data_IF_836768711256
#
_entry.id   IF_836768711256
#
_cell.length_a   1.000
_cell.length_b   1.000
_cell.length_c   1.000
_cell.angle_alpha   90.00
_cell.angle_beta   90.00
_cell.angle_gamma   90.00
#
_symmetry.space_group_name_H-M   'P 1'
#
loop_
_entity.id
_entity.type
_entity.pdbx_description
1 polymer ?
#
# COMPACT_ATOMS: atom_id res chain seq x y z
N UNK A 1 -1.03 12.90 -21.84
CA UNK A 1 -1.03 13.20 -20.34
C UNK A 1 0.19 13.35 -19.67
N UNK A 2 1.84 13.44 -20.11
CA UNK A 2 2.81 14.07 -19.82
C UNK A 2 2.47 15.80 -19.60
N UNK A 3 2.59 16.31 -20.68
CA UNK A 3 1.97 17.66 -20.68
C UNK A 3 1.18 18.59 -19.44
N UNK A 4 0.43 17.94 -18.48
CA UNK A 4 -0.50 18.30 -17.57
C UNK A 4 0.45 17.75 -16.03
N UNK A 5 0.98 17.09 -16.35
CA UNK A 5 2.44 16.97 -15.28
C UNK A 5 3.45 17.80 -15.48
N UNK A 6 4.03 18.77 -16.41
CA UNK A 6 5.00 19.72 -16.49
C UNK A 6 4.31 20.69 -16.49
N UNK A 7 2.90 21.25 -16.79
CA UNK A 7 1.94 22.36 -16.69
C UNK A 7 1.97 22.50 -15.12
N UNK A 8 1.79 21.64 -14.17
CA UNK A 8 1.11 21.55 -12.71
C UNK A 8 2.90 21.73 -12.19
N UNK A 9 4.19 20.98 -12.58
CA UNK A 9 4.77 21.08 -11.97
C UNK A 9 5.92 22.97 -11.95
N UNK A 10 5.55 23.42 -12.91
CA UNK A 10 5.78 24.87 -13.72
C UNK A 10 5.00 25.97 -12.82
N UNK A 11 3.75 25.43 -12.97
CA UNK A 11 2.73 26.47 -11.88
C UNK A 11 2.60 26.38 -10.45
N UNK A 12 2.85 25.38 -9.92
CA UNK A 12 2.74 25.48 -8.05
C UNK A 12 4.42 26.38 -7.64
N UNK A 13 5.86 26.26 -8.45
CA UNK A 13 6.61 26.80 -8.12
C UNK A 13 5.92 28.44 -8.29
N UNK A 14 5.57 28.64 -9.78
CA UNK A 14 5.16 30.07 -9.67
C UNK A 14 4.57 30.46 -8.69
N UNK A 15 3.31 30.22 -8.41
CA UNK A 15 2.30 30.03 -7.61
C UNK A 15 2.68 30.64 -6.30
N UNK A 16 3.82 29.71 -5.75
CA UNK A 16 4.40 29.87 -4.59
C UNK A 16 5.14 31.32 -4.18
N UNK A 17 5.87 31.19 -5.64
CA UNK A 17 7.00 32.81 -5.60
C UNK A 17 5.72 33.92 -5.82
N UNK A 18 4.94 33.88 -6.21
CA UNK A 18 3.85 34.88 -6.31
C UNK A 18 3.29 34.95 -4.97
N UNK A 19 3.04 34.40 -4.05
CA UNK A 19 2.36 34.49 -3.10
C UNK A 19 3.52 34.88 -2.12
N UNK A 20 4.75 34.78 -1.64
CA UNK A 20 5.32 35.01 -1.40
C UNK A 20 6.04 36.31 -1.12
N UNK A 21 6.08 36.48 -2.57
CA UNK A 21 6.25 38.46 -2.94
C UNK A 21 4.30 39.04 -2.41
N UNK A 22 3.51 38.54 -2.42
CA UNK A 22 2.35 39.58 -2.33
C UNK A 22 2.00 39.20 -0.41
N UNK A 23 2.53 38.30 0.23
CA UNK A 23 2.87 38.67 1.72
C UNK A 23 3.97 39.50 2.20
N UNK A 24 4.95 39.11 1.07
CA UNK A 24 5.97 40.31 1.57
C UNK A 24 6.35 41.63 1.40
N UNK A 25 5.41 41.94 0.31
CA UNK A 25 4.50 43.04 0.42
C UNK A 25 3.62 43.86 1.30
N UNK A 26 2.92 42.64 1.82
CA UNK A 26 1.70 42.87 3.47
C UNK A 26 2.68 43.25 4.75
N UNK A 27 3.72 42.18 5.04
CA UNK A 27 4.42 42.16 6.65
C UNK A 27 5.25 42.61 6.03
N UNK A 28 6.39 42.61 5.03
CA UNK A 28 7.54 43.10 4.85
C UNK A 28 8.79 41.96 4.41
N UNK A 29 9.85 41.97 3.71
CA UNK A 29 10.64 41.05 3.26
C UNK A 29 11.12 39.95 4.34
N UNK A 30 11.78 40.55 5.77
CA UNK A 30 12.40 40.46 6.37
C UNK A 30 11.19 39.30 7.27
N UNK A 31 10.32 39.48 7.56
CA UNK A 31 9.25 39.24 8.72
C UNK A 31 9.10 37.77 7.53
N UNK A 32 8.68 37.92 6.02
CA UNK A 32 8.03 36.79 5.43
C UNK A 32 9.34 35.59 5.39
N UNK A 33 10.95 36.52 5.29
CA UNK A 33 12.01 35.31 5.53
C UNK A 33 12.26 34.37 6.57
N UNK A 34 11.86 35.48 7.70
CA UNK A 34 11.72 34.57 9.30
C UNK A 34 11.28 33.37 9.46
N UNK A 35 9.28 33.62 8.70
CA UNK A 35 8.65 32.92 8.78
C UNK A 35 8.33 31.45 7.86
N UNK A 36 9.12 31.60 6.73
CA UNK A 36 9.85 30.48 5.56
C UNK A 36 10.90 29.66 6.85
N UNK A 37 11.63 30.57 7.12
CA UNK A 37 13.20 29.68 8.21
C UNK A 37 12.44 28.77 8.93
N UNK A 38 11.26 29.45 10.02
CA UNK A 38 10.68 28.88 11.19
C UNK A 38 10.17 27.83 10.70
N UNK A 39 8.90 27.87 9.18
CA UNK A 39 8.48 26.84 8.86
C UNK A 39 9.66 25.50 8.59
N UNK A 40 10.24 26.30 8.00
CA UNK A 40 11.51 24.86 7.29
C UNK A 40 12.25 24.20 8.71
N UNK A 41 12.49 25.28 9.65
CA UNK A 41 12.98 24.46 10.87
C UNK A 41 12.04 23.51 11.65
N UNK A 42 10.60 23.93 11.74
CA UNK A 42 9.74 23.22 12.89
C UNK A 42 9.72 21.82 11.89
N UNK A 43 9.01 22.20 9.97
CA UNK A 43 8.91 21.01 9.63
C UNK A 43 9.91 19.91 9.41
N UNK A 44 11.38 20.11 9.54
CA UNK A 44 13.05 19.35 9.39
C UNK A 44 12.86 18.76 10.84
N UNK A 45 12.63 19.83 11.94
CA UNK A 45 12.25 18.97 13.22
C UNK A 45 11.30 17.72 13.50
N UNK A 46 9.96 18.25 12.95
CA UNK A 46 9.07 17.03 13.17
C UNK A 46 9.40 15.97 12.15
N UNK A 47 9.79 15.79 10.95
CA UNK A 47 10.42 14.99 10.31
C UNK A 47 11.35 14.34 10.45
N UNK A 48 12.62 15.03 11.62
CA UNK A 48 13.52 14.38 12.05
C UNK A 48 12.94 13.49 12.85
N UNK A 49 11.95 13.78 13.59
CA UNK A 49 11.26 13.01 14.91
C UNK A 49 10.94 11.81 14.59
N UNK A 50 10.09 11.72 13.43
CA UNK A 50 8.97 10.67 13.11
C UNK A 50 10.40 10.10 11.93
N UNK A 51 11.05 10.14 11.43
CA UNK A 51 12.11 9.43 10.46
C UNK A 51 12.95 8.01 11.43
N UNK A 52 13.64 9.03 13.03
CA UNK A 52 13.94 8.05 13.48
C UNK A 52 12.73 6.79 13.92
N UNK A 53 11.90 7.32 14.05
CA UNK A 53 10.99 6.60 14.26
C UNK A 53 10.18 5.59 13.54
N UNK A 54 10.06 5.50 12.73
CA UNK A 54 10.12 5.39 11.11
C UNK A 54 11.33 4.24 10.98
N UNK A 55 12.32 4.61 10.85
CA UNK A 55 13.43 3.80 10.92
C UNK A 55 13.86 2.81 12.01
N UNK A 56 13.21 2.97 12.82
CA UNK A 56 14.03 2.59 14.08
C UNK A 56 13.01 0.88 13.87
N UNK A 57 11.30 1.38 13.79
CA UNK A 57 10.90 0.32 13.84
C UNK A 57 10.95 -0.72 12.10
N UNK A 58 11.32 -0.17 11.59
CA UNK A 58 11.18 -0.78 10.00
C UNK A 58 12.60 -1.80 9.99
N UNK A 59 14.05 -1.21 11.26
CA UNK A 59 15.29 -2.35 11.45
C UNK A 59 14.46 -3.55 12.59
N UNK A 60 13.99 -3.45 13.21
CA UNK A 60 13.23 -4.02 14.46
C UNK A 60 12.36 -5.40 13.57
N UNK A 61 11.58 -4.83 12.75
CA UNK A 61 10.74 -5.96 11.74
C UNK A 61 11.17 -6.61 11.01
N UNK A 62 12.80 -5.90 10.36
CA UNK A 62 13.72 -7.09 9.63
C UNK A 62 14.39 -7.72 10.24
N UNK A 63 14.83 -7.31 11.54
CA UNK A 63 15.44 -8.30 12.34
C UNK A 63 14.35 -9.56 12.84
N UNK A 64 13.47 -9.03 13.04
CA UNK A 64 12.57 -10.40 13.80
C UNK A 64 11.75 -11.00 11.68
N UNK A 65 12.25 -11.41 11.08
CA UNK A 65 12.23 -11.90 9.76
C UNK A 65 11.12 -11.49 9.45
N UNK A 66 10.02 -10.48 10.05
CA UNK A 66 8.60 -10.12 9.52
C UNK A 66 9.24 -8.52 8.03
N UNK A 67 7.92 -8.75 7.29
CA UNK A 67 8.38 -7.64 5.84
C UNK A 67 7.29 -6.47 6.63
N UNK A 68 8.26 -5.20 6.83
CA UNK A 68 7.44 -3.91 7.49
C UNK A 68 6.52 -3.36 5.97
N UNK A 69 5.30 -3.54 5.47
CA UNK A 69 4.81 -3.32 4.68
C UNK A 69 4.34 -1.64 5.32
N UNK A 70 3.68 -1.35 6.33
CA UNK A 70 3.28 -0.01 6.82
C UNK A 70 4.36 0.57 7.24
N UNK A 71 5.12 0.04 7.72
CA UNK A 71 6.39 1.27 7.85
C UNK A 71 7.08 1.81 7.13
N UNK A 72 7.48 1.11 5.79
CA UNK A 72 7.95 1.70 4.18
C UNK A 72 6.73 2.48 3.45
N UNK A 73 5.35 2.54 4.51
CA UNK A 73 4.07 3.36 3.54
C UNK A 73 4.60 4.46 4.09
N UNK A 74 4.55 4.44 5.69
CA UNK A 74 4.80 5.39 6.61
C UNK A 74 6.38 6.19 6.21
N UNK A 75 7.22 5.70 5.99
CA UNK A 75 8.33 6.28 5.34
C UNK A 75 8.07 6.88 3.68
N UNK A 76 7.49 6.58 2.94
CA UNK A 76 7.02 7.09 1.84
C UNK A 76 6.40 8.09 1.76
N UNK A 77 5.73 8.21 2.84
CA UNK A 77 4.93 9.27 3.07
C UNK A 77 5.72 10.86 3.69
N UNK A 78 6.70 10.22 4.72
CA UNK A 78 7.79 11.06 5.04
C UNK A 78 8.72 11.41 4.46
N UNK A 79 9.08 11.03 3.14
CA UNK A 79 9.77 11.66 2.41
C UNK A 79 9.86 12.21 0.92
N UNK A 80 7.88 11.89 0.79
CA UNK A 80 7.21 12.77 -0.13
C UNK A 80 7.03 14.01 0.74
N UNK A 81 6.78 14.31 1.98
CA UNK A 81 6.73 15.85 2.78
C UNK A 81 7.51 16.16 2.87
N UNK A 82 9.12 15.13 3.49
CA UNK A 82 10.00 16.36 3.51
C UNK A 82 10.71 16.85 1.92
N UNK A 83 9.82 16.45 1.01
CA UNK A 83 10.24 16.76 -0.05
C UNK A 83 9.51 17.88 -0.71
N UNK A 84 8.57 17.75 -0.24
CA UNK A 84 7.03 19.38 -0.14
C UNK A 84 7.74 20.57 0.65
N UNK A 85 8.51 19.96 2.11
CA UNK A 85 8.75 21.04 2.86
C UNK A 85 10.61 21.44 2.61
N UNK A 86 10.87 20.98 1.63
CA UNK A 86 12.45 21.85 0.91
C UNK A 86 12.19 22.44 0.03
N UNK A 87 10.99 22.54 -0.89
CA UNK A 87 10.76 23.13 -1.59
C UNK A 87 9.74 24.79 -0.95
N UNK A 88 10.74 25.75 -0.86
CA UNK A 88 9.97 27.07 0.12
C UNK A 88 8.65 27.48 -0.59
N UNK A 89 7.61 27.20 0.28
CA UNK A 89 6.31 27.31 -0.93
C UNK A 89 5.29 27.41 0.93
N UNK A 90 5.02 28.65 1.20
CA UNK A 90 4.65 29.08 2.26
C UNK A 90 3.08 27.66 2.29
N UNK A 91 2.57 27.81 1.00
CA UNK A 91 1.30 26.74 0.59
C UNK A 91 1.39 25.64 0.82
N UNK A 92 2.44 25.03 0.15
CA UNK A 92 2.85 23.51 0.21
C UNK A 92 3.55 22.99 1.58
N UNK A 93 3.93 23.91 2.89
CA UNK A 93 4.26 23.41 3.61
C UNK A 93 2.96 23.65 4.46
N UNK A 94 1.87 24.65 4.46
CA UNK A 94 0.12 24.66 5.09
C UNK A 94 -0.35 23.13 4.80
N UNK A 95 -0.07 22.88 3.11
CA UNK A 95 -0.72 21.64 3.10
C UNK A 95 -0.49 20.29 3.66
N UNK A 96 1.26 20.46 3.55
CA UNK A 96 2.16 19.52 4.06
C UNK A 96 2.00 19.02 5.59
N UNK A 97 1.75 20.52 6.26
CA UNK A 97 1.56 19.94 7.95
C UNK A 97 0.06 19.92 8.30
N UNK A 98 -0.61 20.30 7.32
CA UNK A 98 -2.24 19.74 7.28
C UNK A 98 -2.68 18.18 7.18
N UNK A 99 -1.61 17.54 6.18
CA UNK A 99 -1.40 16.41 5.97
C UNK A 99 -1.04 15.34 6.70
N UNK A 100 -0.11 15.98 7.82
CA UNK A 100 0.97 15.88 8.82
C UNK A 100 0.23 15.22 10.31
N UNK A 101 -1.32 16.02 10.28
CA UNK A 101 -2.22 15.87 11.32
C UNK A 101 -2.98 14.42 11.37
N UNK A 102 -2.80 13.92 12.31
CA UNK A 102 -3.83 12.53 11.64
C UNK A 102 -5.30 12.57 11.25
N UNK A 103 -6.40 13.76 12.84
CA UNK A 103 -7.59 13.70 12.26
C UNK A 103 -7.87 13.97 10.79
N UNK A 104 -6.92 14.83 9.95
CA UNK A 104 -7.18 15.56 8.52
C UNK A 104 -7.30 14.38 7.54
N UNK A 105 -6.13 13.29 7.97
CA UNK A 105 -5.92 11.92 6.99
C UNK A 105 -6.67 11.10 7.23
N UNK A 106 -7.55 11.00 8.39
CA UNK A 106 -8.88 10.01 8.23
C UNK A 106 -9.62 10.92 7.35
N UNK A 107 -10.26 12.42 7.60
CA UNK A 107 -11.12 13.17 6.93
C UNK A 107 -11.25 12.45 5.22
N UNK A 108 -9.29 12.91 4.87
CA UNK A 108 -9.53 12.81 3.26
C UNK A 108 -9.94 11.19 3.13
N UNK A 109 -9.20 10.57 3.62
CA UNK A 109 -9.29 9.09 2.98
C UNK A 109 -10.86 8.51 3.46
N UNK A 110 -11.35 9.14 4.16
CA UNK A 110 -12.94 8.48 4.15
C UNK A 110 -13.30 9.34 2.58
N UNK A 111 -13.24 10.38 2.72
CA UNK A 111 -13.86 11.65 1.63
C UNK A 111 -13.57 10.86 0.00
N UNK A 112 -12.13 10.49 -0.23
CA UNK A 112 -11.41 10.16 -1.07
C UNK A 112 -12.14 8.75 -1.56
N UNK A 113 -12.74 7.42 -0.36
CA UNK A 113 -12.89 6.49 -0.42
C UNK A 113 -14.61 6.35 -0.93
N UNK A 114 -15.56 7.22 -0.19
CA UNK A 114 -16.67 7.54 -1.03
C UNK A 114 -16.83 8.23 -2.41
N UNK A 115 -15.94 8.85 -2.80
CA UNK A 115 -15.78 9.61 -3.86
C UNK A 115 -15.42 8.41 -5.14
N UNK A 116 -14.91 7.31 -4.88
CA UNK A 116 -14.21 6.03 -5.81
C UNK A 116 -15.41 5.48 -5.83
N UNK A 117 -15.95 5.09 -4.61
CA UNK A 117 -17.16 4.45 -4.85
C UNK A 117 -18.53 4.73 -5.12
N UNK A 118 -18.44 6.12 -5.30
CA UNK A 118 -19.25 6.49 -6.40
C UNK A 118 -19.45 7.08 -7.49
N UNK A 119 -17.55 6.72 -8.17
CA UNK A 119 -17.39 7.12 -9.38
C UNK A 119 -17.71 5.56 -10.39
N UNK A 120 -17.74 4.59 -9.42
CA UNK A 120 -17.94 3.31 -10.01
C UNK A 120 -16.05 2.44 -10.59
N UNK A 121 -15.44 2.85 -10.26
CA UNK A 121 -13.60 2.80 -10.85
C UNK A 121 -13.86 2.42 -9.34
N UNK A 122 -14.05 1.20 -9.22
CA UNK A 122 -13.56 0.02 -8.93
C UNK A 122 -14.51 -1.34 -9.11
N UNK A 123 -13.53 -1.57 -10.49
CA UNK A 123 -13.59 -2.69 -10.46
C UNK A 123 -12.89 -3.68 -9.54
N UNK A 124 -13.73 -4.01 -8.47
CA UNK A 124 -13.70 -4.77 -7.70
C UNK A 124 -13.25 -6.22 -8.58
N UNK A 125 -12.34 -6.71 -8.46
CA UNK A 125 -12.71 -8.16 -9.39
C UNK A 125 -12.89 -8.80 -8.10
N UNK A 126 -14.36 -8.99 -8.04
CA UNK A 126 -15.43 -9.36 -7.33
C UNK A 126 -15.37 -10.80 -8.31
N UNK A 127 -14.44 -11.79 -7.36
CA UNK A 127 -14.54 -12.73 -7.43
C UNK A 127 -16.03 -13.58 -7.37
N UNK A 128 -17.19 -13.29 -7.43
CA UNK A 128 -18.56 -13.29 -7.60
C UNK A 128 -19.19 -13.39 -8.63
N UNK A 129 -19.15 -14.91 -8.67
CA UNK A 129 -21.19 -15.44 -8.96
C UNK A 129 -21.68 -14.67 -9.82
N UNK A 130 -21.66 -15.28 -11.05
CA UNK A 130 -22.58 -14.62 -12.68
C UNK A 130 -23.23 -15.91 -12.70
N UNK A 131 -24.54 -16.32 -11.90
CA UNK A 131 -25.25 -17.23 -12.46
C UNK A 131 -26.07 -17.39 -13.41
N UNK A 132 -26.42 -18.45 -13.82
CA UNK A 132 -27.95 -18.43 -14.42
C UNK A 132 -28.17 -18.03 -16.00
N UNK A 133 -27.67 -18.96 -16.94
CA UNK A 133 -28.38 -18.68 -18.71
C UNK A 133 -27.69 -20.84 -18.66
N UNK A 134 -28.84 -20.95 -18.85
CA UNK A 134 -29.47 -22.12 -19.63
C UNK A 134 -29.78 -22.07 -20.89
N UNK A 135 -29.14 -22.46 -21.75
CA UNK A 135 -30.10 -23.02 -23.02
C UNK A 135 -30.39 -24.61 -22.99
N UNK A 136 -31.59 -24.92 -23.96
CA UNK A 136 -32.12 -26.28 -23.78
C UNK A 136 -31.43 -27.08 -25.02
N UNK A 137 -31.22 -28.16 -24.94
CA UNK A 137 -30.73 -28.77 -25.54
C UNK A 137 -31.08 -30.39 -25.69
N UNK A 138 -31.95 -31.32 -26.05
CA UNK A 138 -32.46 -32.33 -25.91
C UNK A 138 -31.03 -33.02 -26.71
N UNK A 139 -30.38 -34.24 -25.70
CA UNK A 139 -30.36 -35.71 -26.44
C UNK A 139 -30.42 -36.98 -24.91
N UNK A 140 -30.68 -37.81 -25.58
CA UNK A 140 -31.07 -38.65 -24.57
C UNK A 140 -29.80 -39.73 -24.81
N UNK A 141 -29.62 -40.60 -23.49
CA UNK A 141 -29.72 -41.92 -23.39
C UNK A 141 -28.56 -42.27 -21.96
N UNK A 142 -28.81 -43.15 -21.72
CA UNK A 142 -28.14 -43.61 -20.14
C UNK A 142 -27.29 -43.24 -18.63
N UNK A 143 -28.44 -43.92 -18.22
CA UNK A 143 -27.80 -45.18 -16.88
C UNK A 143 -26.42 -44.54 -15.77
N UNK A 144 -26.88 -44.78 -14.97
CA UNK A 144 -26.24 -45.11 -13.57
C UNK A 144 -26.16 -43.94 -12.46
N UNK A 145 -26.47 -44.26 -11.42
CA UNK A 145 -26.52 -43.61 -9.74
C UNK A 145 -25.74 -43.20 -9.38
N UNK A 146 -25.51 -41.55 -9.08
CA UNK A 146 -24.11 -41.04 -8.45
C UNK A 146 -24.14 -40.71 -7.43
N UNK A 147 -22.86 -40.86 -5.95
CA UNK A 147 -23.28 -40.44 -4.86
C UNK A 147 -22.82 -39.37 -4.53
N UNK A 148 -23.30 -38.53 -3.37
CA UNK A 148 -22.53 -36.95 -3.17
C UNK A 148 -21.40 -36.49 -3.05
N UNK A 149 -21.22 -35.84 -4.40
CA UNK A 149 -19.83 -35.39 -4.32
C UNK A 149 -20.14 -34.26 -3.14
N UNK A 150 -19.07 -34.56 -1.99
CA UNK A 150 -18.26 -33.58 -1.37
C UNK A 150 -17.54 -32.47 -1.70
N UNK A 151 -17.71 -31.60 -1.55
CA UNK A 151 -17.44 -30.18 -2.88
C UNK A 151 -16.08 -29.30 -1.67
N UNK A 152 -15.07 -30.28 -2.09
CA UNK A 152 -13.70 -29.87 -1.27
C UNK A 152 -12.77 -30.09 -2.25
N UNK A 153 -11.96 -29.31 -2.16
CA UNK A 153 -10.25 -29.03 -2.76
C UNK A 153 -10.12 -30.62 -2.97
N UNK A 154 -9.73 -31.76 -4.57
CA UNK A 154 -9.27 -32.85 -4.30
C UNK A 154 -7.29 -32.27 -4.08
N UNK A 155 -6.63 -32.51 -3.23
CA UNK A 155 -5.35 -32.49 -3.79
C UNK A 155 -4.50 -33.62 -4.33
N UNK A 156 -4.28 -33.76 -5.42
CA UNK A 156 -4.03 -35.28 -6.50
C UNK A 156 -1.89 -35.19 -5.52
N UNK A 157 -1.76 -36.13 -5.11
CA UNK A 157 -0.43 -36.47 -4.57
C UNK A 157 0.19 -37.48 -5.25
N UNK A 158 1.30 -37.66 -5.87
CA UNK A 158 2.29 -38.58 -6.42
C UNK A 158 2.64 -39.35 -5.22
N UNK A 159 2.64 -41.27 -5.57
CA UNK A 159 2.41 -41.91 -4.41
C UNK A 159 3.18 -43.18 -5.03
N UNK A 160 4.52 -43.49 -4.33
CA UNK A 160 5.24 -44.95 -4.68
C UNK A 160 4.71 -45.80 -3.56
N UNK A 161 4.86 -46.78 -4.51
CA UNK A 161 4.12 -48.16 -3.54
C UNK A 161 5.53 -48.89 -3.29
N UNK A 162 5.64 -48.90 -1.56
CA UNK A 162 7.07 -49.13 -1.05
C UNK A 162 6.64 -50.91 -0.89
N UNK A 163 6.76 -51.81 -1.80
CA UNK A 163 6.66 -53.12 -1.70
C UNK A 163 7.29 -53.69 -0.20
N UNK A 164 5.88 -53.91 0.20
CA UNK A 164 6.53 -54.70 2.07
C UNK A 164 6.96 -56.24 1.48
N UNK A 165 7.99 -56.21 0.96
CA UNK A 165 9.01 -57.97 0.70
C UNK A 165 10.60 -57.44 0.85
N UNK A 166 10.75 -56.30 1.36
CA UNK A 166 12.13 -56.00 1.40
C UNK A 166 12.54 -55.68 3.01
N UNK A 167 11.77 -56.36 4.12
CA UNK A 167 12.27 -56.20 5.72
C UNK A 167 12.63 -57.63 5.64
N UNK A 168 13.52 -58.21 5.19
CA UNK A 168 14.56 -59.31 5.48
C UNK A 168 14.82 -58.95 7.30
N UNK A 169 14.15 -59.44 8.12
CA UNK A 169 14.87 -59.39 9.32
C UNK A 169 16.64 -60.37 9.38
N UNK A 170 17.19 -59.75 9.32
CA UNK A 170 18.62 -60.82 9.76
C UNK A 170 18.96 -60.70 10.77
N UNK A 171 18.11 -61.33 11.56
CA UNK A 171 18.72 -61.54 12.90
C UNK A 171 18.99 -63.42 12.98
N UNK A 172 20.11 -64.30 13.01
CA UNK A 172 20.68 -64.58 14.49
C UNK A 172 21.98 -65.46 14.04
N UNK A 173 22.73 -65.99 14.84
CA UNK A 173 23.90 -66.27 14.94
C UNK A 173 24.41 -67.53 14.21
N UNK A 174 25.88 -66.95 13.96
CA UNK A 174 26.74 -68.70 14.52
C UNK A 174 28.05 -68.25 13.89
N UNK A 175 29.48 -67.81 14.53
CA UNK A 175 30.79 -68.59 14.24
C UNK A 175 31.17 -67.73 15.86
N UNK A 176 30.81 -68.65 16.63
CA UNK A 176 32.58 -69.07 17.26
C UNK A 176 33.96 -68.78 17.10
#
# INVERSE_FOLDING_TARGET
MPLILLIVFIAVPLAEIALLVKVGQHIGLLWTILIVILTAVIGTTLLRQQGFGVFARASEALAAGKMPVETVIEGLFLLIAGTFLLTPGLLTDTVGFLLLVPPVRIRIAKWALQKMLKSGAVHVAGFGMRGASRPAGADERGGMSQPPRGDGPVIDGEFERVDENTVRPENDSRRR
#
